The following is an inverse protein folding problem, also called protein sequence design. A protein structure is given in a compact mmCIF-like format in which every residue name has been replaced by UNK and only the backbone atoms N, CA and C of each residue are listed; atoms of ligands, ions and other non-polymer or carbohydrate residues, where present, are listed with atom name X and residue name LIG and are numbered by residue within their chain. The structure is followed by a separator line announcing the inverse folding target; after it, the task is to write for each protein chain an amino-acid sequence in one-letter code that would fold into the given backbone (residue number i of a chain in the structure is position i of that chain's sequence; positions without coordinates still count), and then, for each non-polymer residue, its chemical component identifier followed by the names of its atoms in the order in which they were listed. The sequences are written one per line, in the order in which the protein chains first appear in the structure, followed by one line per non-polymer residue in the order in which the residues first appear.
data_IF_228759553422
#
_entry.id   IF_228759553422
#
_cell.length_a   1.000
_cell.length_b   1.000
_cell.length_c   1.000
_cell.angle_alpha   90.00
_cell.angle_beta   90.00
_cell.angle_gamma   90.00
#
_symmetry.space_group_name_H-M   'P 1'
#
loop_
_entity.id
_entity.type
_entity.pdbx_description
1 polymer ?
#
# COMPACT_ATOMS: atom_id res chain seq x y z
N UNK A 1 -3.81 15.57 19.73
CA UNK A 1 -2.32 14.55 18.65
C UNK A 1 -2.97 14.06 17.40
N UNK A 2 -4.67 13.83 17.12
CA UNK A 2 -4.68 13.67 16.03
C UNK A 2 -4.74 14.65 15.36
N UNK A 3 -5.30 16.05 15.73
CA UNK A 3 -4.76 17.40 14.10
C UNK A 3 -3.32 17.22 13.75
N UNK A 4 -2.69 17.01 14.85
CA UNK A 4 -0.80 17.61 14.61
C UNK A 4 -0.60 15.69 13.25
N UNK A 5 -1.12 15.26 14.15
CA UNK A 5 -0.91 13.76 12.76
C UNK A 5 -1.33 14.02 11.40
N UNK A 6 -2.79 14.28 11.23
CA UNK A 6 -3.35 15.14 9.74
C UNK A 6 -2.37 16.10 9.19
N UNK A 7 -1.94 16.84 9.63
CA UNK A 7 -1.25 17.65 9.61
C UNK A 7 0.23 17.10 8.71
N UNK A 8 0.55 16.22 9.26
CA UNK A 8 1.91 15.84 9.39
C UNK A 8 1.58 14.97 8.14
N UNK A 9 0.90 14.15 7.80
CA UNK A 9 0.28 13.25 6.64
C UNK A 9 0.15 14.10 5.37
N UNK A 10 -0.46 15.29 5.42
CA UNK A 10 -0.99 15.88 4.44
C UNK A 10 0.75 16.82 3.90
N UNK A 11 1.44 17.23 4.84
CA UNK A 11 2.96 17.66 4.48
C UNK A 11 3.39 16.34 3.64
N UNK A 12 3.59 15.03 4.23
CA UNK A 12 4.54 14.04 2.90
C UNK A 12 3.62 13.72 2.00
N UNK A 13 2.25 13.92 1.76
CA UNK A 13 1.31 14.33 0.78
C UNK A 13 1.74 15.52 -0.42
N UNK A 14 1.98 16.58 0.50
CA UNK A 14 2.05 17.85 -0.38
C UNK A 14 3.47 17.68 -0.91
N UNK A 15 4.49 17.48 -0.19
CA UNK A 15 6.05 17.27 -0.45
C UNK A 15 6.62 16.75 -1.65
N UNK A 16 5.80 15.65 -2.19
CA UNK A 16 6.05 14.91 -3.36
C UNK A 16 6.01 15.92 -4.43
N UNK A 17 4.87 16.64 -4.36
CA UNK A 17 4.85 17.73 -5.22
C UNK A 17 5.35 19.09 -5.49
N UNK A 18 5.45 19.44 -4.06
CA UNK A 18 6.26 20.50 -4.39
C UNK A 18 7.75 20.29 -4.98
N UNK A 19 8.13 18.50 -4.48
CA UNK A 19 9.39 18.99 -4.73
C UNK A 19 9.67 18.04 -6.52
N UNK A 20 8.42 17.87 -6.86
CA UNK A 20 8.56 17.53 -8.26
C UNK A 20 7.97 19.04 -9.00
N UNK A 21 7.57 19.62 -8.69
CA UNK A 21 7.61 20.99 -9.13
C UNK A 21 8.39 21.91 -9.23
N UNK A 22 9.34 21.86 -8.22
CA UNK A 22 10.87 22.58 -7.96
C UNK A 22 11.87 21.94 -8.92
N UNK A 23 12.02 20.38 -8.95
CA UNK A 23 13.21 20.01 -9.91
C UNK A 23 12.37 19.42 -11.36
N UNK A 24 11.38 19.26 -11.47
CA UNK A 24 10.80 18.89 -12.59
C UNK A 24 9.74 19.62 -13.48
N UNK A 25 9.31 20.74 -12.49
CA UNK A 25 8.35 21.35 -13.04
C UNK A 25 6.46 21.01 -13.27
N UNK A 26 6.08 21.67 -13.75
CA UNK A 26 4.82 21.57 -13.78
C UNK A 26 4.23 20.44 -14.76
N UNK A 27 4.98 19.76 -16.09
CA UNK A 27 4.46 19.04 -16.68
C UNK A 27 4.35 17.73 -16.25
N UNK A 28 5.66 17.47 -15.14
CA UNK A 28 5.91 16.19 -14.67
C UNK A 28 5.06 16.02 -13.63
N UNK A 29 4.73 17.29 -12.78
CA UNK A 29 3.85 17.04 -11.62
C UNK A 29 2.77 16.37 -12.11
N UNK A 30 1.79 17.22 -13.37
CA UNK A 30 0.72 16.78 -13.84
C UNK A 30 1.03 15.21 -13.86
N UNK A 31 1.73 14.21 -15.00
CA UNK A 31 2.08 13.18 -14.83
C UNK A 31 1.84 12.11 -13.39
N UNK A 32 2.43 12.58 -12.25
CA UNK A 32 2.32 12.11 -11.38
C UNK A 32 1.05 12.35 -10.46
N UNK A 33 0.96 13.49 -10.83
CA UNK A 33 -1.23 13.75 -10.42
C UNK A 33 -1.73 12.54 -10.75
N UNK A 34 -1.61 12.16 -12.34
CA UNK A 34 -2.47 10.97 -13.05
C UNK A 34 -2.32 10.00 -12.78
N UNK A 35 -1.13 9.61 -12.18
CA UNK A 35 -0.14 8.24 -12.01
C UNK A 35 -0.87 8.08 -10.63
N UNK A 36 -1.25 8.76 -9.46
CA UNK A 36 -1.56 8.68 -7.97
C UNK A 36 -3.30 8.29 -8.34
N UNK A 37 -3.52 8.80 -9.28
CA UNK A 37 -5.48 8.28 -9.72
C UNK A 37 -5.61 6.53 -9.22
N UNK A 38 -4.61 6.24 -9.94
CA UNK A 38 -4.68 4.29 -9.79
C UNK A 38 -4.67 4.04 -8.13
N UNK A 39 -3.82 4.58 -7.37
CA UNK A 39 -3.19 3.88 -6.08
C UNK A 39 -4.94 4.59 -5.55
N UNK A 40 -5.22 5.51 -5.34
CA UNK A 40 -6.37 6.06 -4.63
C UNK A 40 -7.41 5.11 -5.03
N UNK A 41 -7.88 4.19 -5.82
CA UNK A 41 -8.82 3.14 -6.09
C UNK A 41 -8.62 1.88 -4.48
N UNK A 42 -7.37 1.80 -3.85
CA UNK A 42 -7.15 1.28 -3.02
C UNK A 42 -7.30 1.66 -1.52
N UNK A 43 -7.21 2.94 -1.88
CA UNK A 43 -7.56 4.13 -0.81
C UNK A 43 -8.95 4.31 0.07
N UNK A 44 -9.84 4.20 -0.97
CA UNK A 44 -11.37 4.16 -1.21
C UNK A 44 -11.80 2.67 0.12
N UNK A 45 -10.78 1.65 -0.74
CA UNK A 45 -11.47 0.40 0.04
C UNK A 45 -10.53 0.84 1.38
N UNK A 46 -8.98 1.09 1.79
CA UNK A 46 -8.73 1.13 2.88
C UNK A 46 -9.59 1.99 3.69
N UNK A 47 -10.24 3.20 3.48
CA UNK A 47 -11.13 4.25 4.43
C UNK A 47 -12.47 3.10 4.57
N UNK A 48 -12.85 2.27 4.02
CA UNK A 48 -13.85 1.37 4.46
C UNK A 48 -13.61 0.43 5.73
N UNK A 49 -12.57 -0.27 5.51
CA UNK A 49 -12.05 -0.93 5.90
C UNK A 49 -11.63 -0.57 7.59
N UNK A 50 -10.67 0.71 7.50
CA UNK A 50 -10.64 1.44 8.51
C UNK A 50 -11.48 2.26 9.48
N UNK A 51 -12.57 2.14 9.00
CA UNK A 51 -13.68 3.02 9.92
C UNK A 51 -14.10 1.29 10.52
N UNK A 52 -14.39 0.15 10.16
CA UNK A 52 -15.15 -0.85 10.50
C UNK A 52 -13.57 -1.27 11.79
N UNK A 53 -12.34 -1.32 11.40
CA UNK A 53 -11.63 -1.78 11.94
C UNK A 53 -11.23 -0.96 13.32
N UNK A 54 -11.04 0.63 13.16
CA UNK A 54 -11.28 1.20 14.58
C UNK A 54 -12.14 0.78 15.78
N UNK A 55 -13.54 0.70 15.32
CA UNK A 55 -14.46 -0.13 16.14
C UNK A 55 -13.94 -1.28 16.50
N UNK A 56 -13.45 -2.62 15.88
CA UNK A 56 -13.08 -3.67 16.66
C UNK A 56 -12.43 -3.61 17.22
N UNK A 57 -11.50 -2.81 17.15
CA UNK A 57 -9.81 -2.86 17.98
C UNK A 57 -9.89 -2.22 19.14
N UNK A 58 -11.01 -1.68 19.19
CA UNK A 58 -11.08 -0.60 20.85
C UNK A 58 -11.81 -1.53 21.44
N UNK A 59 -12.73 -2.51 20.80
CA UNK A 59 -13.71 -3.44 21.57
C UNK A 59 -12.59 -4.75 21.69
N UNK A 60 -11.80 -4.59 21.38
CA UNK A 60 -11.15 -6.02 21.59
C UNK A 60 -10.19 -6.16 21.92
N UNK A 61 -9.77 -4.78 22.42
CA UNK A 61 -8.61 -4.60 22.96
C UNK A 61 -8.58 -4.86 24.41
N UNK A 62 -9.36 -5.36 25.40
CA UNK A 62 -9.24 -6.08 26.73
C UNK A 62 -9.39 -7.35 26.32
N UNK A 63 -10.00 -8.12 25.00
CA UNK A 63 -10.51 -9.07 24.95
C UNK A 63 -8.72 -10.35 25.53
N UNK A 64 -9.01 -11.59 26.29
CA UNK A 64 -8.28 -12.58 26.23
C UNK A 64 -7.05 -12.97 24.51
N UNK A 65 -8.61 -13.19 23.84
CA UNK A 65 -8.19 -13.33 22.34
C UNK A 65 -7.68 -12.44 21.55
N UNK A 66 -6.87 -11.40 22.03
CA UNK A 66 -6.88 -10.00 21.14
C UNK A 66 -5.74 -10.29 20.10
N UNK A 67 -4.76 -10.97 20.73
CA UNK A 67 -3.32 -11.00 19.94
C UNK A 67 -3.67 -12.24 18.76
N UNK A 68 -4.49 -12.95 18.62
CA UNK A 68 -5.31 -14.13 18.09
C UNK A 68 -6.15 -13.43 16.69
N UNK A 69 -6.87 -12.75 17.49
CA UNK A 69 -7.84 -11.40 16.56
C UNK A 69 -7.47 -10.86 15.70
N UNK A 70 -6.34 -10.48 16.14
CA UNK A 70 -5.72 -8.82 15.36
C UNK A 70 -4.46 -9.66 14.43
N UNK A 71 -3.97 -10.97 14.84
CA UNK A 71 -3.20 -11.54 13.72
C UNK A 71 -3.91 -11.89 12.40
N UNK A 72 -5.05 -12.98 13.40
CA UNK A 72 -5.82 -13.18 11.83
C UNK A 72 -6.42 -12.01 11.20
N UNK A 73 -7.02 -10.67 11.52
CA UNK A 73 -7.16 -9.91 10.84
C UNK A 73 -6.25 -9.66 9.75
N UNK A 74 -5.00 -9.19 10.41
CA UNK A 74 -3.86 -8.81 9.52
C UNK A 74 -3.73 -9.62 8.38
N UNK A 75 -3.59 -10.62 8.76
CA UNK A 75 -3.22 -11.78 7.59
C UNK A 75 -4.33 -11.44 6.48
N UNK A 76 -5.49 -11.54 7.02
CA UNK A 76 -6.52 -11.55 5.82
C UNK A 76 -6.79 -10.29 5.67
N UNK A 77 -6.60 -8.64 5.99
CA UNK A 77 -6.52 -7.54 5.76
C UNK A 77 -4.98 -7.27 4.46
N UNK A 78 -4.02 -8.21 5.16
CA UNK A 78 -2.46 -8.07 3.58
C UNK A 78 -2.92 -9.26 2.84
N UNK A 79 -3.47 -9.72 3.16
CA UNK A 79 -4.19 -10.97 1.94
C UNK A 79 -4.81 -10.15 0.83
N UNK A 80 -6.15 -9.63 1.05
CA UNK A 80 -6.84 -8.53 0.25
C UNK A 80 -6.13 -7.68 -0.62
N UNK A 81 -5.02 -7.10 0.21
CA UNK A 81 -4.49 -5.80 -0.16
C UNK A 81 -3.49 -6.08 -1.41
N UNK A 82 -2.53 -7.19 -1.34
CA UNK A 82 -2.14 -8.05 -2.08
C UNK A 82 -2.40 -8.38 -3.39
N UNK A 83 -3.42 -9.30 -3.26
CA UNK A 83 -4.60 -9.36 -4.17
C UNK A 83 -4.69 -8.37 -5.32
N UNK A 84 -5.49 -7.17 -4.55
CA UNK A 84 -5.76 -5.88 -5.04
C UNK A 84 -4.67 -5.33 -5.61
N UNK A 85 -3.48 -5.38 -5.43
CA UNK A 85 -2.50 -4.56 -5.84
C UNK A 85 -2.38 -5.82 -7.55
N UNK A 86 -1.68 -6.74 -6.47
CA UNK A 86 -2.12 -7.63 -8.21
C UNK A 86 -2.80 -7.87 -9.29
N UNK A 87 -4.38 -7.36 -8.92
CA UNK A 87 -4.89 -7.12 -10.10
C UNK A 87 -5.15 -5.60 -10.68
N UNK A 88 -4.46 -4.71 -10.03
CA UNK A 88 -4.44 -3.39 -10.66
C UNK A 88 -3.16 -3.41 -11.28
N UNK A 89 -2.10 -4.21 -10.92
CA UNK A 89 -0.81 -4.63 -12.17
C UNK A 89 -1.38 -5.07 -13.57
N UNK A 90 -1.77 -5.91 -13.14
CA UNK A 90 -3.06 -6.90 -14.52
C UNK A 90 -3.59 -6.52 -15.35
N UNK A 91 -4.54 -5.40 -14.78
CA UNK A 91 -5.28 -4.38 -15.71
C UNK A 91 -4.35 -3.05 -15.97
N UNK A 92 -3.46 -2.83 -15.30
CA UNK A 92 -2.92 -1.59 -15.46
C UNK A 92 -2.74 -0.40 -16.55
N UNK A 93 -1.78 -1.14 -17.55
CA UNK A 93 -1.79 -0.28 -18.94
C UNK A 93 -3.39 -0.42 -19.77
N UNK A 94 -4.29 -0.94 -19.68
CA UNK A 94 -5.79 -1.35 -19.98
C UNK A 94 -6.55 -0.39 -19.45
N UNK A 95 -6.05 -0.09 -17.92
CA UNK A 95 -6.85 1.49 -17.27
C UNK A 95 -6.11 2.68 -17.78
N UNK A 96 -4.95 2.12 -18.04
CA UNK A 96 -4.09 3.62 -17.97
C UNK A 96 -4.96 3.98 -19.45
N UNK A 97 -4.86 3.54 -20.62
CA UNK A 97 -5.31 3.26 -21.89
C UNK A 97 -6.87 4.31 -21.96
N UNK A 98 -8.00 3.84 -21.33
CA UNK A 98 -9.07 3.75 -20.85
C UNK A 98 -9.33 5.35 -20.43
N UNK A 99 -8.64 5.29 -18.92
CA UNK A 99 -8.63 6.64 -18.40
C UNK A 99 -7.99 7.93 -18.15
N UNK A 100 -7.09 7.77 -19.36
CA UNK A 100 -5.77 8.67 -19.53
C UNK A 100 -5.35 9.15 -20.88
N UNK A 101 -5.67 10.46 -21.03
CA UNK A 101 -5.28 10.63 -22.77
C UNK A 101 -3.97 10.61 -23.42
N UNK A 102 -3.39 10.09 -24.14
CA UNK A 102 -1.84 9.97 -24.90
C UNK A 102 -0.77 10.55 -24.66
N UNK A 103 -0.97 12.11 -24.44
CA UNK A 103 0.23 12.50 -23.49
C UNK A 103 0.53 12.11 -22.17
N UNK A 104 -0.39 11.13 -21.01
CA UNK A 104 -0.61 11.00 -20.21
C UNK A 104 0.16 9.86 -19.75
N UNK A 105 -0.74 8.79 -20.60
CA UNK A 105 0.05 7.41 -21.02
C UNK A 105 0.66 7.44 -20.23
N UNK A 106 2.49 7.51 -20.09
CA UNK A 106 3.89 7.26 -19.55
C UNK A 106 3.24 7.34 -18.65
N UNK A 107 2.40 7.75 -17.39
CA UNK A 107 2.28 7.74 -15.99
C UNK A 107 2.29 6.67 -15.35
N UNK A 108 1.60 5.44 -16.31
CA UNK A 108 1.72 3.92 -15.81
C UNK A 108 2.92 3.60 -15.53
N UNK A 109 4.19 3.88 -15.53
CA UNK A 109 5.67 3.48 -15.27
C UNK A 109 5.47 3.68 -13.57
N UNK A 110 5.05 4.97 -13.14
CA UNK A 110 5.04 5.56 -11.68
C UNK A 110 4.09 4.67 -10.54
N UNK A 111 2.70 4.30 -11.65
CA UNK A 111 2.26 3.11 -10.23
C UNK A 111 2.38 2.71 -9.93
N UNK A 112 3.15 1.41 -10.10
CA UNK A 112 3.89 0.06 -9.56
C UNK A 112 4.46 0.70 -8.02
N UNK A 113 5.38 1.43 -8.02
CA UNK A 113 5.72 1.74 -6.87
C UNK A 113 4.88 2.66 -5.55
N UNK A 114 3.80 3.71 -6.17
CA UNK A 114 2.88 4.11 -5.41
C UNK A 114 2.01 3.12 -5.28
N UNK A 115 1.67 1.94 -5.79
CA UNK A 115 0.59 1.35 -5.05
C UNK A 115 1.46 0.60 -3.91
N UNK A 116 3.04 0.43 -3.84
CA UNK A 116 4.13 -0.41 -2.70
C UNK A 116 3.73 1.09 -1.67
N UNK A 117 3.80 2.20 -1.95
CA UNK A 117 3.19 3.04 -1.35
C UNK A 117 2.14 3.51 -0.30
N UNK A 118 1.30 2.47 -1.21
CA UNK A 118 -0.03 2.44 -0.45
C UNK A 118 -0.46 1.33 0.03
N UNK A 119 0.27 0.21 -0.18
CA UNK A 119 0.38 -0.86 0.43
C UNK A 119 1.04 -0.73 1.83
N UNK A 120 2.23 0.20 1.75
CA UNK A 120 2.80 -0.10 3.22
C UNK A 120 2.14 0.89 4.38
N UNK A 121 1.49 2.27 3.00
CA UNK A 121 0.90 2.93 4.00
C UNK A 121 -0.33 2.54 4.76
N UNK A 122 -1.33 1.52 4.11
CA UNK A 122 -2.03 0.64 4.85
C UNK A 122 -1.43 -0.24 5.64
N UNK A 123 -0.71 -1.21 5.82
CA UNK A 123 -0.20 -1.46 6.93
C UNK A 123 0.06 -0.70 8.05
N UNK A 124 1.09 0.42 7.95
CA UNK A 124 1.43 1.32 8.74
C UNK A 124 -0.06 1.60 9.38
N UNK A 125 -1.09 1.76 8.60
CA UNK A 125 -2.71 2.24 9.17
C UNK A 125 -3.03 1.97 10.25
N UNK A 126 -2.98 0.17 9.63
CA UNK A 126 -3.25 -1.08 10.47
C UNK A 126 -2.65 -1.26 11.77
N UNK A 127 -1.82 -0.88 12.34
CA UNK A 127 -1.69 -1.02 13.36
C UNK A 127 -0.96 0.48 14.52
N UNK A 128 -1.16 1.46 13.56
CA UNK A 128 -1.80 2.93 14.17
C UNK A 128 -2.78 3.09 14.57
N UNK A 129 -3.68 1.98 14.62
CA UNK A 129 -4.91 2.01 15.66
C UNK A 129 -4.94 1.42 17.24
N UNK A 130 -3.89 0.60 17.23
CA UNK A 130 -3.64 0.24 18.19
C UNK A 130 -3.23 0.96 19.44
N UNK A 131 -2.57 1.98 18.80
CA UNK A 131 -2.22 3.63 19.54
C UNK A 131 -3.50 4.04 19.88
N UNK A 132 -3.99 4.18 19.40
CA UNK A 132 -5.99 4.66 19.30
C UNK A 132 -6.51 4.15 20.19
N UNK A 133 -6.50 2.44 20.53
CA UNK A 133 -6.67 1.40 21.39
C UNK A 133 -6.21 1.59 22.62
N UNK A 134 -4.39 1.67 22.43
CA UNK A 134 -4.12 1.78 24.17
C UNK A 134 -3.70 3.68 24.85
N UNK A 135 -4.92 4.48 24.02
CA UNK A 135 -4.89 5.69 24.20
C UNK A 135 -3.36 6.28 24.42
N UNK A 136 -2.76 6.52 23.54
CA UNK A 136 -1.18 6.46 23.40
C UNK A 136 -1.29 7.15 21.93
N UNK A 137 -1.56 8.18 21.79
CA UNK A 137 -2.07 8.73 20.22
C UNK A 137 -0.50 9.86 19.70
N UNK A 138 0.77 9.73 21.01
CA UNK A 138 1.63 10.33 20.81
C UNK A 138 2.44 9.43 19.65
N UNK A 139 2.39 8.19 20.04
CA UNK A 139 3.46 7.07 18.55
C UNK A 139 3.09 7.40 17.62
N UNK A 140 1.79 7.75 17.37
CA UNK A 140 1.01 7.86 15.89
C UNK A 140 1.91 8.72 15.28
N UNK A 141 1.95 10.29 16.10
CA UNK A 141 2.41 11.65 15.71
C UNK A 141 3.74 11.55 15.57
N UNK A 142 4.49 11.09 16.62
CA UNK A 142 6.02 10.65 16.29
C UNK A 142 6.77 9.20 15.05
N UNK A 143 5.70 8.50 14.96
CA UNK A 143 5.85 7.40 13.74
C UNK A 143 5.86 8.41 11.99
N UNK A 144 4.58 8.91 12.43
CA UNK A 144 4.28 9.88 11.16
C UNK A 144 5.26 10.94 10.96
N UNK A 145 5.97 11.74 12.16
CA UNK A 145 6.74 12.63 11.49
C UNK A 145 8.25 12.03 11.63
N UNK A 146 8.54 11.03 11.67
CA UNK A 146 9.57 9.75 11.26
C UNK A 146 9.51 9.73 10.16
N UNK A 147 7.98 9.43 9.35
CA UNK A 147 7.99 9.25 8.01
C UNK A 147 8.44 10.36 6.87
N UNK A 148 7.78 11.44 7.57
CA UNK A 148 7.30 12.97 6.81
C UNK A 148 9.02 12.66 6.30
N UNK A 149 10.10 13.19 7.42
CA UNK A 149 11.42 12.91 7.03
C UNK A 149 11.81 12.55 6.80
N UNK A 150 12.00 11.14 6.52
CA UNK A 150 12.65 10.11 5.59
C UNK A 150 11.76 10.49 3.99
N UNK A 151 10.58 11.00 4.07
CA UNK A 151 9.85 11.24 2.74
C UNK A 151 11.09 12.39 1.87
N UNK A 152 10.82 13.14 3.35
CA UNK A 152 11.78 14.65 2.55
C UNK A 152 12.66 14.41 2.05
N UNK A 153 13.70 13.51 2.72
CA UNK A 153 15.35 13.74 2.45
C UNK A 153 15.32 12.67 1.34
N UNK A 154 14.17 12.09 0.85
CA UNK A 154 14.62 10.96 0.02
C UNK A 154 13.82 11.40 -1.02
N UNK A 155 12.88 12.34 -1.25
CA UNK A 155 12.60 13.12 -2.26
C UNK A 155 13.89 13.90 -2.80
N UNK A 156 14.46 14.73 -2.18
CA UNK A 156 15.72 15.57 -2.10
C UNK A 156 16.57 14.52 -2.82
N UNK A 157 17.21 13.50 -2.70
CA UNK A 157 17.85 12.86 -3.17
C UNK A 157 17.67 12.21 -4.35
N UNK A 158 16.23 11.53 -4.35
CA UNK A 158 16.00 10.66 -5.60
C UNK A 158 15.37 11.32 -6.75
N UNK A 159 14.67 12.59 -6.57
CA UNK A 159 14.19 13.25 -7.61
C UNK A 159 14.58 13.58 -8.60
N UNK A 160 16.04 14.36 -8.28
CA UNK A 160 17.42 14.70 -8.92
C UNK A 160 17.60 13.63 -9.76
N UNK A 161 17.68 12.58 -9.21
CA UNK A 161 17.95 11.63 -10.14
C UNK A 161 17.25 10.31 -11.07
N UNK A 162 16.56 10.27 -10.28
CA UNK A 162 15.55 9.05 -10.86
C UNK A 162 14.23 9.62 -11.44
N UNK A 163 13.70 11.20 -11.32
CA UNK A 163 12.83 11.77 -11.85
C UNK A 163 11.45 11.27 -10.96
N UNK A 164 10.36 11.17 -11.92
CA UNK A 164 9.13 11.19 -10.91
C UNK A 164 9.42 9.46 -10.29
N UNK A 165 10.15 8.33 -10.73
CA UNK A 165 10.41 7.44 -10.44
C UNK A 165 10.74 7.65 -8.70
N UNK A 166 11.88 8.36 -9.01
CA UNK A 166 12.56 8.40 -7.32
C UNK A 166 11.72 9.72 -6.35
N UNK A 167 10.24 10.22 -6.87
CA UNK A 167 9.39 10.11 -5.94
C UNK A 167 8.51 9.22 -5.49
N UNK A 168 7.64 8.62 -6.52
CA UNK A 168 7.35 6.88 -6.18
C UNK A 168 7.80 6.25 -5.13
N UNK A 169 9.21 5.80 -5.35
CA UNK A 169 10.18 5.47 -4.58
C UNK A 169 10.05 5.83 -3.08
N UNK A 170 10.39 7.36 -2.71
CA UNK A 170 10.45 7.99 -1.66
C UNK A 170 8.98 7.97 -0.65
N UNK A 171 8.22 7.65 -1.80
CA UNK A 171 6.88 7.60 -0.66
C UNK A 171 6.87 6.07 -0.38
N UNK A 172 7.20 5.44 -1.44
CA UNK A 172 6.72 3.94 -1.06
C UNK A 172 7.82 3.77 0.55
N UNK A 173 8.89 3.86 -0.03
CA UNK A 173 10.29 3.66 1.39
C UNK A 173 9.74 4.39 2.86
N UNK A 174 9.54 5.46 2.93
CA UNK A 174 8.90 6.44 3.89
C UNK A 174 7.84 5.72 4.55
N UNK A 175 6.94 5.08 4.23
CA UNK A 175 5.38 4.29 4.84
C UNK A 175 6.18 3.18 5.15
N UNK A 176 7.09 2.06 4.55
CA UNK A 176 7.74 0.86 4.71
C UNK A 176 8.58 0.97 6.42
N UNK A 177 9.33 2.46 6.14
CA UNK A 177 9.79 2.33 7.39
C UNK A 177 8.71 2.95 8.63
N UNK A 178 8.22 3.43 8.51
CA UNK A 178 6.64 3.75 9.54
C UNK A 178 6.22 2.80 9.83
N UNK A 179 6.04 1.64 8.71
CA UNK A 179 5.36 0.53 9.51
C UNK A 179 6.16 -0.35 9.76
N UNK A 180 7.51 -0.64 9.68
CA UNK A 180 8.27 -1.34 10.55
C UNK A 180 8.45 -0.87 11.63
N UNK A 181 8.61 0.98 12.11
CA UNK A 181 8.86 1.09 13.79
C UNK A 181 7.04 0.79 13.98
N UNK A 182 6.15 0.91 13.58
CA UNK A 182 5.25 0.89 13.94
C UNK A 182 4.85 -1.04 14.31
N UNK A 183 5.51 -1.99 13.55
CA UNK A 183 5.54 -3.30 14.25
C UNK A 183 6.26 -3.50 15.72
N UNK A 184 7.38 -2.41 15.75
CA UNK A 184 8.30 -2.76 16.49
C UNK A 184 7.64 -2.20 17.94
N UNK A 185 7.23 -1.15 17.88
CA UNK A 185 6.85 -0.40 19.17
C UNK A 185 5.31 -0.63 19.81
N UNK A 186 4.76 -1.40 18.97
CA UNK A 186 2.91 -1.86 18.84
C UNK A 186 3.30 -2.90 19.49
N UNK A 187 4.35 -3.76 19.75
CA UNK A 187 4.94 -5.04 20.40
C UNK A 187 4.29 -4.88 21.93
N UNK A 188 4.81 -3.51 21.97
CA UNK A 188 4.37 -3.56 23.96
C UNK A 188 2.88 -3.33 24.26
N UNK A 189 1.88 -3.95 23.30
CA UNK A 189 0.27 -3.30 23.83
C UNK A 189 0.07 -4.52 22.94
N UNK A 190 0.50 -4.85 22.02
CA UNK A 190 -0.28 -6.40 21.36
C UNK A 190 0.91 -7.71 20.88
N UNK A 191 0.54 -8.78 21.12
CA UNK A 191 1.60 -9.51 21.01
C UNK A 191 1.50 -9.96 19.34
N UNK A 192 1.54 -9.56 18.50
CA UNK A 192 0.55 -9.82 17.01
C UNK A 192 1.98 -10.70 16.66
N UNK A 193 1.13 -12.54 15.67
CA UNK A 193 2.13 -13.23 14.95
C UNK A 193 2.35 -12.52 13.93
N UNK A 194 3.23 -12.37 12.70
CA UNK A 194 3.16 -11.77 11.42
C UNK A 194 3.33 -12.70 11.21
N UNK A 195 2.74 -12.97 9.35
CA UNK A 195 3.43 -14.40 8.64
C UNK A 195 4.69 -13.84 7.73
N UNK A 196 5.54 -13.53 7.98
CA UNK A 196 6.83 -13.13 7.52
C UNK A 196 6.86 -13.72 5.77
N UNK A 197 6.68 -15.29 6.13
CA UNK A 197 7.13 -15.68 5.19
C UNK A 197 5.64 -15.65 4.14
N UNK A 198 4.73 -15.38 4.37
CA UNK A 198 3.52 -15.02 3.22
C UNK A 198 3.75 -13.21 2.94
N UNK A 199 3.98 -12.79 3.45
CA UNK A 199 4.87 -11.17 3.44
C UNK A 199 5.24 -11.04 1.92
N UNK A 200 6.30 -11.95 2.46
CA UNK A 200 7.65 -11.59 1.38
C UNK A 200 7.66 -12.99 0.14
N UNK A 201 6.87 -13.53 0.37
CA UNK A 201 5.79 -14.56 -1.04
C UNK A 201 5.24 -13.97 -1.86
N UNK A 202 4.57 -12.46 -1.58
CA UNK A 202 3.38 -11.99 -2.12
C UNK A 202 4.19 -10.56 -2.33
N UNK A 203 5.15 -10.11 -1.60
CA UNK A 203 6.54 -8.97 -2.89
C UNK A 203 6.95 -9.74 -3.85
N UNK A 204 7.47 -11.15 -3.40
CA UNK A 204 7.76 -11.50 -4.78
C UNK A 204 7.08 -11.86 -5.83
N UNK A 205 5.80 -11.91 -5.83
CA UNK A 205 5.03 -12.05 -6.95
C UNK A 205 4.94 -10.54 -7.38
N UNK A 206 4.77 -9.53 -6.80
CA UNK A 206 4.40 -8.35 -7.29
C UNK A 206 5.72 -7.79 -8.13
N UNK A 207 7.31 -8.28 -7.30
CA UNK A 207 7.89 -7.56 -8.17
C UNK A 207 8.21 -8.25 -9.55
N UNK A 208 8.02 -9.69 -9.53
CA UNK A 208 7.83 -10.66 -11.02
C UNK A 208 6.90 -9.76 -11.27
N UNK A 209 5.76 -9.12 -10.95
CA UNK A 209 4.64 -8.58 -12.47
C UNK A 209 5.11 -7.10 -12.76
N UNK A 210 5.36 -6.29 -11.53
CA UNK A 210 6.11 -5.37 -12.30
C UNK A 210 7.48 -5.28 -13.41
N UNK A 211 8.28 -6.39 -12.91
CA UNK A 211 9.40 -6.83 -13.82
C UNK A 211 9.54 -7.05 -15.14
N UNK A 212 8.01 -8.12 -15.54
CA UNK A 212 7.56 -8.70 -16.68
C UNK A 212 7.06 -7.37 -17.05
N UNK A 213 5.72 -6.31 -16.41
CA UNK A 213 5.46 -5.56 -17.33
C UNK A 213 6.28 -4.22 -17.65
N UNK A 214 7.47 -3.65 -17.31
CA UNK A 214 8.14 -3.16 -17.79
C UNK A 214 9.28 -3.75 -18.95
N UNK A 215 9.33 -5.34 -18.88
CA UNK A 215 10.49 -6.29 -20.24
C UNK A 215 9.16 -6.07 -21.15
N UNK A 216 7.90 -6.17 -20.68
CA UNK A 216 7.11 -7.10 -22.21
C UNK A 216 7.03 -5.83 -22.89
N UNK A 217 7.52 -5.68 -24.30
CA UNK A 217 6.86 -4.42 -25.31
C UNK A 217 6.10 -5.55 -26.16
N UNK A 218 4.95 -5.22 -26.21
CA UNK A 218 3.50 -5.90 -26.86
C UNK A 218 2.97 -5.34 -26.86
N UNK A 219 1.59 -5.86 -27.29
CA UNK A 219 -0.03 -5.40 -27.57
C UNK A 219 -0.45 -5.63 -25.73
N UNK A 220 -1.52 -4.91 -25.17
CA UNK A 220 -2.45 -5.18 -24.80
C UNK A 220 -2.25 -6.91 -24.30
N UNK A 221 -2.57 -7.89 -25.06
CA UNK A 221 -2.96 -9.10 -25.02
C UNK A 221 -2.10 -9.55 -24.32
N UNK A 222 -0.49 -9.48 -25.38
CA UNK A 222 0.18 -10.25 -24.45
C UNK A 222 0.61 -10.04 -23.42
N UNK A 223 0.53 -8.34 -22.76
CA UNK A 223 0.59 -7.79 -21.53
C UNK A 223 -0.41 -9.17 -20.50
N UNK A 224 -1.64 -9.05 -20.56
CA UNK A 224 -2.47 -9.16 -19.97
C UNK A 224 -2.02 -11.11 -19.64
N UNK A 225 -1.63 -12.12 -20.74
CA UNK A 225 -1.53 -13.18 -20.48
C UNK A 225 -0.27 -13.67 -20.14
N UNK A 226 1.14 -12.50 -20.13
CA UNK A 226 1.70 -12.68 -19.32
C UNK A 226 1.57 -12.26 -17.84
N UNK A 227 0.97 -11.60 -17.39
CA UNK A 227 0.45 -11.17 -15.98
C UNK A 227 -0.54 -11.87 -15.55
N UNK A 228 -1.14 -12.73 -16.44
CA UNK A 228 -2.62 -13.25 -15.81
C UNK A 228 -2.39 -14.54 -14.78
N UNK A 229 -1.15 -15.52 -15.30
CA UNK A 229 -0.73 -16.41 -14.54
C UNK A 229 -0.26 -16.07 -13.41
N UNK A 230 0.68 -14.97 -13.03
CA UNK A 230 1.18 -14.57 -11.74
C UNK A 230 0.28 -14.63 -10.69
N UNK A 231 -1.33 -13.48 -11.47
CA UNK A 231 -2.29 -13.10 -10.48
C UNK A 231 -2.74 -14.29 -10.08
N UNK A 232 -2.78 -15.26 -11.00
CA UNK A 232 -3.93 -16.62 -10.66
C UNK A 232 -3.03 -17.44 -9.89
N UNK A 233 -1.88 -17.82 -9.56
CA UNK A 233 -0.99 -18.12 -8.85
C UNK A 233 -0.55 -17.61 -7.50
N UNK A 234 -0.88 -16.14 -7.56
CA UNK A 234 -0.93 -15.49 -5.95
C UNK A 234 -2.72 -15.48 -5.11
N UNK A 235 -3.53 -15.65 -6.11
CA UNK A 235 -4.68 -15.50 -5.68
C UNK A 235 -5.14 -17.60 -5.23
N UNK A 236 -4.60 -17.77 -5.82
CA UNK A 236 -4.71 -19.19 -5.38
C UNK A 236 -4.04 -19.85 -3.86
N UNK A 237 -2.52 -19.08 -3.91
CA UNK A 237 -1.65 -19.36 -2.34
C UNK A 237 -2.37 -18.46 -1.85
N UNK A 238 -3.12 -17.61 -1.63
CA UNK A 238 -3.41 -16.44 -0.65
C UNK A 238 -4.98 -17.46 -0.19
N UNK A 239 -5.36 -18.03 -1.15
CA UNK A 239 -6.72 -18.69 -0.91
C UNK A 239 -6.71 -19.77 0.05
N UNK A 240 -5.81 -21.08 -0.35
CA UNK A 240 -5.28 -21.97 0.47
C UNK A 240 -4.96 -21.45 1.94
N UNK A 241 -4.43 -20.93 2.12
CA UNK A 241 -4.04 -20.53 3.65
C UNK A 241 -5.04 -19.48 4.26
N UNK A 242 -6.09 -19.42 3.55
CA UNK A 242 -7.05 -18.18 4.45
C UNK A 242 -8.34 -19.49 4.64
N UNK A 243 -8.96 -19.10 5.67
CA UNK A 243 -10.02 -20.16 6.68
C UNK A 243 -11.39 -19.38 6.21
N UNK A 244 -10.92 -17.64 6.08
CA UNK A 244 -12.27 -17.15 5.08
C UNK A 244 -12.75 -17.23 4.12
N UNK A 245 -11.43 -17.70 3.03
CA UNK A 245 -11.85 -17.84 1.63
C UNK A 245 -12.58 -19.41 1.18
N UNK A 246 -12.20 -20.39 2.57
CA UNK A 246 -12.98 -21.95 2.48
C UNK A 246 -14.25 -21.67 2.83
N UNK A 247 -14.26 -20.92 3.51
CA UNK A 247 -15.75 -20.32 4.66
C UNK A 247 -16.53 -19.92 3.40
N UNK A 248 -16.14 -19.00 2.65
CA UNK A 248 -17.00 -18.21 1.49
C UNK A 248 -16.99 -18.96 0.25
N UNK A 249 -16.15 -19.75 -0.31
CA UNK A 249 -16.23 -20.95 -1.66
C UNK A 249 -17.35 -21.89 -1.29
N UNK A 250 -17.54 -22.20 0.38
CA UNK A 250 -18.52 -23.21 0.78
C UNK A 250 -19.60 -22.96 0.83
N UNK A 251 -19.83 -21.58 0.97
CA UNK A 251 -21.50 -20.35 1.39
C UNK A 251 -21.67 -20.74 -0.58
N UNK A 252 -20.52 -20.53 -1.54
CA UNK A 252 -20.84 -19.98 -2.75
C UNK A 252 -21.05 -21.47 -3.66
N UNK A 253 -21.34 -22.59 -3.06
CA UNK A 253 -21.28 -23.70 -3.64
C UNK A 253 -22.88 -24.68 -3.09
N UNK A 254 -23.38 -23.90 -2.05
CA UNK A 254 -24.57 -24.17 -1.87
C UNK A 254 -25.59 -23.25 -2.25
#
# INVERSE_FOLDING_TARGET
PLIPNSVALWINNAANRYFILYFLGRKANGIFAIANKIPMLIGIVNTIFFQAWQISVIEEYESKDKDSFYSSTFSVYAQILFIGVSGILLCLKPMMSLLTSSNFLSAWRYVPFLLFSVLYSSFSGFFGQYYIASKQTKGIFNTTVIGAIVNLILNFLLIPVLSLTGASISSAMSFLVVWIIRVKDTKRFVNMHIELKKILVNHFFLFLQITLLFSITGNLITIFITQLPIFITMLLYNSKNNKLFTLLASKLKK
#
